data_IF_142236981443
#
_entry.id   IF_142236981443
#
_cell.length_a   1.000
_cell.length_b   1.000
_cell.length_c   1.000
_cell.angle_alpha   90.00
_cell.angle_beta   90.00
_cell.angle_gamma   90.00
#
_symmetry.space_group_name_H-M   'P 1'
#
loop_
_entity.id
_entity.type
_entity.pdbx_description
1 polymer ?
#
# COMPACT_ATOMS: atom_id res chain seq x y z
N UNK A 1 24.63 -9.03 1.12
CA UNK A 1 24.98 -7.92 0.40
C UNK A 1 23.51 -7.12 0.15
N UNK A 2 22.63 -6.81 0.72
CA UNK A 2 21.09 -6.13 0.71
C UNK A 2 21.78 -4.98 -0.77
N UNK A 3 20.96 -5.29 -2.05
CA UNK A 3 21.28 -4.30 -2.73
C UNK A 3 20.37 -3.61 -2.47
N UNK A 4 20.44 -2.08 -1.62
CA UNK A 4 20.05 -0.58 -1.21
C UNK A 4 19.63 -0.51 -3.03
N UNK A 5 18.27 -0.56 -3.26
CA UNK A 5 17.41 -0.16 -4.47
C UNK A 5 17.58 1.89 -4.46
N UNK A 6 18.17 2.29 -5.01
CA UNK A 6 18.19 3.99 -5.01
C UNK A 6 16.65 3.76 -5.42
N UNK A 7 15.82 4.03 -4.34
CA UNK A 7 14.72 4.98 -4.61
C UNK A 7 15.35 6.72 -4.11
N UNK A 8 15.64 7.51 -5.06
CA UNK A 8 15.58 8.65 -5.11
C UNK A 8 14.60 9.36 -4.79
N UNK A 9 13.81 8.65 -3.42
CA UNK A 9 12.37 9.33 -3.55
C UNK A 9 12.33 9.61 -1.67
N UNK A 10 12.33 10.77 -0.82
CA UNK A 10 12.04 11.05 0.15
C UNK A 10 10.57 10.30 0.93
N UNK A 11 10.28 9.49 1.60
CA UNK A 11 9.22 8.77 2.41
C UNK A 11 9.14 9.36 3.26
N UNK A 12 8.89 10.63 3.84
CA UNK A 12 8.16 11.65 4.39
C UNK A 12 6.80 11.44 4.66
N UNK A 13 6.18 10.92 4.37
CA UNK A 13 4.90 10.97 4.13
C UNK A 13 4.55 9.36 4.73
N UNK A 14 3.05 8.83 5.39
CA UNK A 14 2.91 8.41 5.62
C UNK A 14 2.43 8.24 7.55
N UNK A 15 2.06 7.02 8.06
CA UNK A 15 1.73 7.12 9.40
C UNK A 15 2.92 5.65 9.96
N UNK A 16 3.51 6.37 11.39
CA UNK A 16 3.83 5.47 12.27
C UNK A 16 2.70 4.12 12.73
N UNK A 17 3.03 2.97 13.21
CA UNK A 17 2.05 2.09 13.28
C UNK A 17 1.61 2.25 14.68
N UNK A 18 2.56 2.08 15.92
CA UNK A 18 2.01 2.23 17.04
C UNK A 18 3.23 3.40 17.46
N UNK A 19 4.16 2.80 18.79
CA UNK A 19 4.85 3.25 19.25
C UNK A 19 6.52 3.22 18.73
N UNK A 20 6.86 2.60 17.91
CA UNK A 20 7.80 2.38 16.91
C UNK A 20 7.99 3.37 15.94
N UNK A 21 9.00 3.22 15.17
CA UNK A 21 9.08 4.33 14.31
C UNK A 21 9.51 3.37 13.01
N UNK A 22 7.94 2.61 13.21
CA UNK A 22 8.14 1.31 11.84
C UNK A 22 6.41 2.46 11.30
N UNK A 23 7.05 2.05 9.54
CA UNK A 23 5.52 2.45 8.57
C UNK A 23 5.29 1.30 8.19
N UNK A 24 3.81 0.49 8.97
CA UNK A 24 3.37 -1.31 8.64
C UNK A 24 2.60 -0.56 7.54
N UNK A 25 3.00 -1.12 6.10
CA UNK A 25 2.26 -1.07 4.99
C UNK A 25 0.60 -1.45 4.90
N UNK A 26 0.78 -2.44 5.35
CA UNK A 26 -0.62 -3.39 5.52
C UNK A 26 -1.85 -3.14 6.22
N UNK A 27 -1.62 -2.38 8.16
CA UNK A 27 -2.35 -2.16 8.87
C UNK A 27 -3.03 -0.52 8.26
N UNK A 28 -1.73 0.24 7.77
CA UNK A 28 -2.05 1.41 7.12
C UNK A 28 -2.78 1.38 6.21
N UNK A 29 -2.00 0.45 5.16
CA UNK A 29 -3.97 0.27 3.97
C UNK A 29 -5.07 0.10 5.05
N UNK A 30 -5.10 -0.60 5.74
CA UNK A 30 -6.21 -1.05 6.08
C UNK A 30 -7.01 0.36 6.51
N UNK A 31 -6.30 1.02 7.35
CA UNK A 31 -6.95 2.23 8.24
C UNK A 31 -7.41 3.43 7.26
N UNK A 32 -6.52 3.25 5.45
CA UNK A 32 -7.10 4.69 4.79
C UNK A 32 -8.30 3.73 4.40
N UNK A 33 -8.65 2.83 4.25
CA UNK A 33 -9.77 2.24 3.56
C UNK A 33 -11.06 2.42 4.49
N UNK A 34 -10.82 1.99 5.69
CA UNK A 34 -12.07 2.64 6.65
C UNK A 34 -11.73 4.12 6.96
N UNK A 35 -11.07 4.93 7.02
CA UNK A 35 -11.18 6.44 6.87
C UNK A 35 -11.95 6.92 5.35
N UNK A 36 -11.35 6.25 4.26
CA UNK A 36 -12.06 6.48 3.06
C UNK A 36 -13.73 6.41 3.33
N UNK A 37 -13.83 4.81 3.50
CA UNK A 37 -15.43 4.69 3.42
C UNK A 37 -15.79 5.22 4.57
N UNK A 38 -15.41 5.76 6.02
CA UNK A 38 -16.46 6.94 6.91
C UNK A 38 -16.74 8.03 6.16
N UNK A 39 -15.74 8.93 5.20
CA UNK A 39 -15.92 9.92 4.35
C UNK A 39 -16.70 9.91 3.87
N UNK A 40 -16.95 8.89 2.68
CA UNK A 40 -17.84 8.07 1.72
C UNK A 40 -19.29 8.25 1.97
N UNK A 41 -19.39 7.17 3.61
CA UNK A 41 -20.80 7.09 3.96
C UNK A 41 -21.63 8.63 4.75
N UNK A 42 -20.38 9.18 5.82
CA UNK A 42 -20.84 10.10 6.66
C UNK A 42 -20.38 11.15 6.29
N UNK A 43 -19.90 11.60 4.95
CA UNK A 43 -19.48 13.37 4.31
C UNK A 43 -20.23 14.72 5.00
N UNK A 44 -21.46 14.48 5.03
CA UNK A 44 -22.69 15.48 5.76
C UNK A 44 -22.11 15.81 6.67
N UNK A 45 -21.97 14.86 7.55
CA UNK A 45 -21.53 14.91 9.23
C UNK A 45 -20.35 15.51 9.58
N UNK A 46 -19.32 14.91 8.49
CA UNK A 46 -18.03 15.87 8.52
C UNK A 46 -18.13 17.16 8.06
N UNK A 47 -18.65 17.68 7.34
CA UNK A 47 -19.39 18.80 7.02
C UNK A 47 -19.79 19.68 7.71
N UNK A 48 -20.56 19.26 8.47
CA UNK A 48 -21.33 20.01 9.62
C UNK A 48 -20.33 19.96 11.10
N UNK A 49 -19.28 19.42 10.81
CA UNK A 49 -18.25 19.72 11.80
C UNK A 49 -17.00 19.89 11.64
N UNK A 50 -16.85 20.77 10.29
CA UNK A 50 -16.12 21.34 9.77
C UNK A 50 -14.35 20.50 9.89
N UNK A 51 -14.67 19.40 9.51
CA UNK A 51 -13.64 18.54 9.63
C UNK A 51 -13.58 17.62 8.17
N UNK A 52 -14.30 17.80 7.57
CA UNK A 52 -14.50 17.27 6.07
C UNK A 52 -12.52 17.71 5.54
N UNK A 53 -12.62 18.37 5.65
CA UNK A 53 -10.76 19.29 4.61
C UNK A 53 -9.74 18.33 5.86
N UNK A 54 -9.60 18.12 6.99
CA UNK A 54 -8.85 17.55 7.70
C UNK A 54 -8.63 16.14 7.35
N UNK A 55 -9.86 15.09 7.70
CA UNK A 55 -9.79 13.86 7.48
C UNK A 55 -9.28 13.78 5.73
N UNK A 56 -9.57 14.51 4.88
CA UNK A 56 -9.50 14.51 3.43
C UNK A 56 -7.97 14.56 3.48
N UNK A 57 -7.28 15.47 3.90
CA UNK A 57 -6.29 15.72 4.19
C UNK A 57 -4.75 14.72 4.99
N UNK A 58 -5.57 13.72 6.05
CA UNK A 58 -5.04 13.06 6.70
C UNK A 58 -5.03 11.64 6.00
N UNK A 59 -6.51 11.39 5.40
CA UNK A 59 -6.28 9.74 3.57
C UNK A 59 -5.28 10.48 2.72
N UNK A 60 -4.90 11.66 2.20
CA UNK A 60 -4.32 11.92 1.06
C UNK A 60 -2.89 11.94 1.61
N UNK A 61 -1.72 11.94 2.93
CA UNK A 61 -1.04 12.08 3.84
C UNK A 61 -0.95 10.34 2.79
N UNK A 62 -1.50 9.56 4.00
CA UNK A 62 -1.55 8.41 4.37
C UNK A 62 -1.53 7.59 2.07
N UNK A 63 -2.04 7.69 1.57
CA UNK A 63 -2.37 7.14 0.02
C UNK A 63 -1.22 7.59 -0.31
N UNK A 64 -0.45 8.96 -0.08
CA UNK A 64 0.81 9.39 -0.83
C UNK A 64 1.50 8.34 -0.01
N UNK A 65 1.81 8.38 1.09
CA UNK A 65 3.06 7.21 1.10
C UNK A 65 2.67 5.42 0.40
N UNK A 66 1.36 5.32 0.31
CA UNK A 66 1.32 4.15 -0.30
C UNK A 66 1.74 4.51 -1.26
N UNK A 67 1.09 4.93 -2.46
CA UNK A 67 1.61 5.64 -3.45
C UNK A 67 3.65 5.72 -4.28
N UNK A 68 4.06 5.63 -3.26
CA UNK A 68 5.45 5.78 -2.80
C UNK A 68 5.96 4.71 -3.22
N UNK A 69 5.41 3.72 -2.09
CA UNK A 69 5.94 2.60 -1.25
C UNK A 69 5.52 1.74 -2.86
N UNK A 70 4.62 1.75 -3.48
CA UNK A 70 4.54 1.33 -4.86
C UNK A 70 5.72 2.13 -6.41
N UNK A 71 6.42 1.86 -6.98
CA UNK A 71 6.86 2.72 -7.59
C UNK A 71 5.76 2.99 -8.61
N UNK A 72 4.95 3.88 -8.24
CA UNK A 72 3.95 3.89 -9.22
C UNK A 72 4.26 4.75 -10.26
N UNK A 73 4.82 5.20 -10.92
CA UNK A 73 5.64 6.22 -11.98
C UNK A 73 5.86 4.92 -13.24
N UNK A 74 5.69 3.12 -12.54
CA UNK A 74 6.17 2.02 -13.48
C UNK A 74 5.01 1.60 -14.23
N UNK A 75 4.73 1.09 -14.59
CA UNK A 75 4.22 0.32 -15.71
C UNK A 75 4.01 -1.25 -15.04
N UNK A 76 5.01 -1.30 -14.25
CA UNK A 76 4.82 -2.57 -13.49
C UNK A 76 6.23 -2.99 -12.01
N UNK A 77 5.82 -3.22 -11.16
CA UNK A 77 6.04 -3.26 -9.95
C UNK A 77 6.54 -4.85 -9.92
N UNK A 78 7.85 -5.29 -9.32
CA UNK A 78 8.21 -6.70 -8.97
C UNK A 78 8.17 -6.80 -7.45
N UNK A 79 8.44 -5.51 -6.47
CA UNK A 79 8.69 -5.41 -5.15
C UNK A 79 7.55 -4.32 -4.82
N UNK A 80 7.12 -4.61 -3.87
CA UNK A 80 6.74 -4.09 -2.33
C UNK A 80 7.22 -3.69 -1.43
N UNK A 81 7.85 -2.11 -1.06
CA UNK A 81 8.44 -1.82 -0.05
C UNK A 81 7.69 -0.91 1.19
N UNK A 82 8.36 -1.37 1.92
CA UNK A 82 7.97 -0.21 3.27
C UNK A 82 9.46 0.12 4.17
N UNK A 83 8.64 1.50 5.08
CA UNK A 83 9.73 2.41 5.44
C UNK A 83 10.21 1.48 7.08
N UNK A 84 10.99 0.79 7.31
CA UNK A 84 11.49 0.40 8.69
C UNK A 84 12.56 1.30 9.19
N UNK A 85 12.35 2.67 9.95
CA UNK A 85 13.61 3.91 10.88
C UNK A 85 14.16 4.10 9.54
N UNK A 86 13.55 4.68 8.84
CA UNK A 86 14.54 5.40 7.46
C UNK A 86 15.33 4.20 6.49
N UNK A 87 14.97 3.42 6.36
CA UNK A 87 15.25 2.35 5.67
C UNK A 87 14.41 1.50 5.06
N UNK A 88 14.40 1.57 3.36
CA UNK A 88 13.56 1.05 2.82
C UNK A 88 13.88 -0.61 2.65
N UNK A 89 13.10 -1.33 3.59
CA UNK A 89 12.84 -2.47 3.48
C UNK A 89 11.53 -2.96 2.43
N UNK A 90 12.05 -4.25 1.24
CA UNK A 90 11.57 -4.80 0.40
C UNK A 90 10.94 -6.03 1.75
N UNK A 91 9.26 -5.77 1.32
CA UNK A 91 8.37 -6.53 2.54
C UNK A 91 8.11 -7.49 1.47
N UNK A 92 8.09 -7.32 0.19
CA UNK A 92 7.69 -8.64 -0.87
C UNK A 92 8.17 -8.95 -1.90
N UNK A 93 8.90 -9.79 -2.27
CA UNK A 93 9.70 -10.10 -3.73
C UNK A 93 8.34 -10.92 -4.95
N UNK A 94 7.92 -10.35 -5.47
CA UNK A 94 6.62 -11.10 -6.20
C UNK A 94 5.01 -11.93 -6.05
N UNK A 95 5.55 -12.29 -4.41
CA UNK A 95 4.21 -12.81 -4.09
C UNK A 95 3.54 -12.55 -2.93
N UNK A 96 2.46 -11.42 -2.95
CA UNK A 96 1.92 -10.91 -1.76
C UNK A 96 0.59 -10.19 -2.61
N UNK A 97 0.01 -11.34 -2.95
CA UNK A 97 -1.83 -10.53 -3.39
C UNK A 97 -2.41 -10.35 -2.13
N UNK A 98 -2.33 -10.50 -1.25
CA UNK A 98 -2.94 -9.90 0.02
C UNK A 98 -2.11 -8.52 0.15
N UNK A 99 -0.85 -8.37 0.41
CA UNK A 99 -0.70 -7.08 0.79
C UNK A 99 -1.32 -6.28 -0.47
N UNK A 100 -0.63 -6.67 -1.52
CA UNK A 100 -1.06 -5.40 -2.96
C UNK A 100 -2.42 -5.50 -3.18
N UNK A 101 -3.66 -6.55 -2.64
CA UNK A 101 -4.99 -6.42 -2.87
C UNK A 101 -5.76 -5.13 -1.73
N UNK A 102 -4.86 -5.12 -0.72
CA UNK A 102 -5.30 -3.96 0.50
C UNK A 102 -4.56 -3.10 -0.18
N UNK A 103 -3.67 -2.67 -0.44
CA UNK A 103 -3.16 -1.38 -0.58
C UNK A 103 -3.94 -0.92 -2.01
N UNK A 104 -4.46 -1.65 -3.07
CA UNK A 104 -5.12 -1.48 -3.59
C UNK A 104 -6.21 -0.95 -3.73
N UNK A 105 -6.92 -1.53 -2.48
CA UNK A 105 -8.16 -1.72 -2.05
C UNK A 105 -8.09 -0.06 -1.13
N UNK A 106 -7.25 0.38 -0.54
CA UNK A 106 -7.13 1.64 -0.27
C UNK A 106 -7.13 2.62 -1.34
N UNK A 107 -6.46 2.55 -1.94
CA UNK A 107 -6.34 3.55 -3.15
C UNK A 107 -7.73 3.36 -3.60
N UNK A 108 -8.25 2.60 -4.42
CA UNK A 108 -9.34 2.45 -4.70
C UNK A 108 -10.95 3.33 -4.32
N UNK A 109 -10.84 3.18 -3.12
CA UNK A 109 -11.76 3.92 -1.88
C UNK A 109 -11.52 5.51 -1.68
N UNK A 110 -9.85 5.55 -1.64
CA UNK A 110 -9.54 7.09 -1.45
C UNK A 110 -9.79 7.57 -2.88
N UNK A 111 -9.57 6.97 -4.34
CA UNK A 111 -9.94 7.66 -5.39
C UNK A 111 -11.90 7.85 -5.54
N UNK A 112 -12.20 7.75 -4.91
CA UNK A 112 -13.75 7.81 -4.67
C UNK A 112 -13.81 9.14 -3.96
N UNK A 113 -12.99 9.77 -2.76
CA UNK A 113 -12.89 10.67 -1.49
C UNK A 113 -12.70 11.63 -2.60
N UNK A 114 -11.57 11.50 -3.51
CA UNK A 114 -11.07 12.64 -4.46
C UNK A 114 -11.51 12.90 -5.41
N UNK A 115 -12.53 12.50 -6.36
CA UNK A 115 -13.74 12.02 -7.40
C UNK A 115 -13.61 13.80 -7.83
N UNK A 116 -13.73 14.59 -7.28
CA UNK A 116 -13.74 15.78 -7.85
C UNK A 116 -12.05 16.33 -7.97
N UNK A 117 -11.27 16.13 -7.45
CA UNK A 117 -9.77 16.00 -7.67
C UNK A 117 -9.50 15.05 -8.76
N UNK A 118 -9.63 15.49 -10.12
CA UNK A 118 -8.95 14.77 -10.88
C UNK A 118 -7.77 14.33 -11.24
N UNK A 119 -6.69 14.95 -11.07
CA UNK A 119 -5.22 14.44 -10.94
C UNK A 119 -4.51 13.83 -9.81
N UNK A 120 -5.60 13.65 -8.41
CA UNK A 120 -5.05 12.86 -7.28
C UNK A 120 -6.00 11.57 -7.41
N UNK A 121 -7.19 11.50 -8.61
CA UNK A 121 -8.21 10.24 -8.32
C UNK A 121 -7.31 9.55 -9.39
N UNK A 122 -6.76 10.15 -10.57
CA UNK A 122 -6.43 9.80 -11.93
C UNK A 122 -4.74 8.76 -11.23
N UNK A 123 -4.54 9.34 -10.35
CA UNK A 123 -3.09 8.87 -9.92
C UNK A 123 -3.28 8.07 -8.98
N UNK A 124 -3.81 7.52 -8.03
CA UNK A 124 -4.88 6.72 -6.94
C UNK A 124 -5.17 5.42 -8.13
N UNK A 125 -6.03 5.79 -8.92
CA UNK A 125 -6.45 4.89 -10.18
C UNK A 125 -5.29 3.74 -10.94
N UNK A 126 -4.35 4.75 -11.32
CA UNK A 126 -3.29 4.61 -11.84
C UNK A 126 -2.34 3.38 -11.03
N UNK A 127 -2.05 3.81 -9.81
CA UNK A 127 -1.75 3.14 -9.08
C UNK A 127 -2.47 1.44 -8.49
N UNK A 128 -3.45 1.44 -8.87
CA UNK A 128 -4.81 0.84 -8.10
C UNK A 128 -4.26 -0.33 -9.81
N UNK A 129 -4.56 -0.19 -10.41
CA UNK A 129 -4.44 -0.87 -12.09
C UNK A 129 -2.39 -1.24 -12.36
N UNK A 130 -2.00 -0.65 -11.70
CA UNK A 130 -0.25 -1.17 -11.34
C UNK A 130 -0.44 -2.42 -10.32
N UNK A 131 -0.90 -2.04 -9.34
CA UNK A 131 -1.25 -3.42 -8.28
C UNK A 131 -1.76 -4.79 -8.94
N UNK A 132 -2.83 -4.24 -9.46
CA UNK A 132 -4.06 -5.65 -9.82
C UNK A 132 -2.73 -6.47 -10.96
N UNK A 133 -2.26 -5.51 -11.98
CA UNK A 133 -1.31 -6.29 -12.83
C UNK A 133 0.02 -7.10 -12.18
N UNK A 134 -0.06 -6.35 -11.11
CA UNK A 134 1.25 -7.30 -10.17
C UNK A 134 0.62 -8.48 -9.59
N UNK A 135 -0.69 -8.09 -9.08
CA UNK A 135 -1.52 -9.39 -7.94
C UNK A 135 -1.89 -10.52 -8.91
N UNK A 136 -2.20 -9.82 -10.20
CA UNK A 136 -3.16 -10.92 -11.49
C UNK A 136 -1.53 -11.77 -12.39
N UNK A 137 -0.44 -11.21 -12.06
CA UNK A 137 0.38 -12.30 -12.66
C UNK A 137 0.29 -13.24 -12.60
N UNK A 138 -0.19 -13.76 -11.43
CA UNK A 138 -0.06 -15.41 -11.39
C UNK A 138 -1.07 -16.18 -11.27
N UNK A 139 -2.22 -16.12 -11.72
CA UNK A 139 -3.79 -16.88 -11.46
C UNK A 139 -3.31 -18.29 -11.01
N UNK A 140 -1.99 -18.54 -10.79
CA UNK A 140 -2.11 -20.15 -10.31
C UNK A 140 -2.57 -19.79 -8.71
N UNK A 141 -3.80 -19.71 -8.41
CA UNK A 141 -4.19 -19.73 -7.07
C UNK A 141 -3.51 -20.86 -6.11
N UNK A 142 -2.70 -20.77 -5.91
CA UNK A 142 -1.81 -21.52 -4.11
C UNK A 142 -2.49 -20.87 -3.07
N UNK A 143 -3.25 -21.50 -2.62
CA UNK A 143 -3.66 -21.22 -1.23
C UNK A 143 -2.43 -21.35 -0.43
N UNK A 144 -2.10 -20.80 0.48
CA UNK A 144 -1.19 -20.64 1.46
C UNK A 144 -1.03 -21.70 1.98
N UNK A 145 -1.75 -23.31 1.65
CA UNK A 145 -1.69 -24.20 2.55
C UNK A 145 -0.45 -25.39 1.39
N UNK A 146 -0.15 -24.34 0.26
CA UNK A 146 0.84 -25.65 -0.67
C UNK A 146 2.07 -25.21 -1.10
N UNK A 147 2.77 -24.99 0.40
CA UNK A 147 4.37 -24.81 0.04
C UNK A 147 4.80 -25.98 1.49
N UNK A 148 4.11 -27.09 1.20
CA UNK A 148 5.29 -28.21 1.59
C UNK A 148 6.74 -28.27 0.83
N UNK A 149 7.08 -27.54 1.23
CA UNK A 149 8.35 -26.82 -0.07
C UNK A 149 9.08 -26.25 0.58
N UNK A 150 9.17 -25.66 1.71
CA UNK A 150 10.17 -24.52 2.47
C UNK A 150 10.53 -25.32 3.14
N UNK A 151 11.34 -26.51 3.23
CA UNK A 151 12.51 -27.02 3.44
C UNK A 151 13.87 -26.85 2.41
N UNK A 152 15.05 -26.14 2.65
CA UNK A 152 15.86 -26.05 1.53
C UNK A 152 16.21 -27.39 1.77
N UNK A 153 15.88 -27.63 0.28
CA UNK A 153 16.71 -28.78 -0.13
C UNK A 153 17.96 -28.91 -0.60
N UNK A 154 18.55 -29.82 0.53
CA UNK A 154 20.10 -29.64 1.30
C UNK A 154 20.24 -28.97 2.64
N UNK A 155 19.87 -29.75 3.79
CA UNK A 155 21.18 -29.63 5.09
C UNK A 155 21.43 -31.33 4.99
N UNK A 156 22.26 -31.53 4.70
CA UNK A 156 22.95 -32.62 5.03
C UNK A 156 23.31 -32.44 6.78
N UNK A 157 22.49 -33.64 7.35
CA UNK A 157 23.12 -33.92 8.98
C UNK A 157 23.90 -35.56 8.48
N UNK A 158 24.85 -35.69 9.15
CA UNK A 158 25.44 -36.78 8.84
C UNK A 158 26.74 -36.87 7.88
#
# INVERSE_FOLDING_TARGET
>A
MTSLINHTGSLVSGFYDVGDAIKFTFPLSFSMTLLSWSVIEYSAKYESTKELHHIKEIIRWGVDYLLKTLNSSADTTNNIVAEVEQVLVVICWARCSDLAAEVAAALAVASIVFKNDKANSYKLVHGVFTLWKFASRDIKHRTYILDNGMLPRTIRLV
#
